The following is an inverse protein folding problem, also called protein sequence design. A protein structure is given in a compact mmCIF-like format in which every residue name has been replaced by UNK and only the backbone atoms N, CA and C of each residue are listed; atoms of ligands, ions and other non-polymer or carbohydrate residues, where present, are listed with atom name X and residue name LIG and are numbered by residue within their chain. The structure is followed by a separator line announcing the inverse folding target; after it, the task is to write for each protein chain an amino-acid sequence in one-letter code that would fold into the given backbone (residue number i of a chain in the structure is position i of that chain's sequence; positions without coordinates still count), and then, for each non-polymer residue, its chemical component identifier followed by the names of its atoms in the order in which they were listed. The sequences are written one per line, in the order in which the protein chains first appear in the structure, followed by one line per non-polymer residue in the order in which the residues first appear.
data_IF_185081583166
#
_entry.id   IF_185081583166
#
_cell.length_a   1.000
_cell.length_b   1.000
_cell.length_c   1.000
_cell.angle_alpha   90.00
_cell.angle_beta   90.00
_cell.angle_gamma   90.00
#
_symmetry.space_group_name_H-M   'P 1'
#
loop_
_entity.id
_entity.type
_entity.pdbx_description
1 polymer ?
#
# COMPACT_ATOMS: atom_id res chain seq x y z
N UNK A 1 31.06 22.75 -11.52
CA UNK A 1 30.10 22.68 -11.17
C UNK A 1 29.18 23.89 -10.46
N UNK A 2 28.21 24.73 -10.98
CA UNK A 2 27.10 25.38 -10.25
C UNK A 2 25.96 25.05 -9.97
N UNK A 3 25.55 24.51 -9.35
CA UNK A 3 24.19 23.35 -8.63
C UNK A 3 23.46 25.24 -8.53
N UNK A 4 22.40 25.13 -9.08
CA UNK A 4 21.23 26.07 -8.52
C UNK A 4 20.72 26.11 -7.35
N UNK A 5 21.26 26.71 -6.69
CA UNK A 5 20.96 27.19 -4.86
C UNK A 5 19.35 26.96 -5.26
N UNK A 6 18.64 28.08 -5.94
CA UNK A 6 17.21 27.72 -6.07
C UNK A 6 16.09 26.53 -6.10
N UNK A 7 17.65 25.70 -7.10
CA UNK A 7 16.87 24.40 -7.16
C UNK A 7 16.64 23.12 -6.10
N UNK A 8 18.11 23.29 -5.54
CA UNK A 8 17.89 22.95 -3.83
C UNK A 8 17.05 23.28 -3.08
N UNK A 9 16.78 24.67 -3.09
CA UNK A 9 15.62 24.91 -1.54
C UNK A 9 14.29 24.56 -2.34
N UNK A 10 14.13 24.80 -3.55
CA UNK A 10 12.84 24.02 -4.42
C UNK A 10 12.42 22.68 -4.23
N UNK A 11 13.32 22.00 -4.39
CA UNK A 11 13.31 20.84 -3.91
C UNK A 11 13.28 20.16 -2.85
N UNK A 12 14.01 21.00 -1.49
CA UNK A 12 14.13 20.27 -0.32
C UNK A 12 12.25 20.90 0.17
N UNK A 13 12.18 22.41 0.10
CA UNK A 13 10.70 22.44 0.42
C UNK A 13 9.48 21.52 -0.17
N UNK A 14 9.26 21.43 -0.81
CA UNK A 14 8.59 20.10 -1.34
C UNK A 14 8.69 18.62 -1.05
N UNK A 15 9.75 18.19 -0.54
CA UNK A 15 10.17 16.89 0.05
C UNK A 15 9.64 17.23 1.67
N UNK A 16 10.06 18.39 2.49
CA UNK A 16 9.38 19.05 3.43
C UNK A 16 7.54 18.76 3.81
N UNK A 17 6.88 19.41 2.63
CA UNK A 17 5.70 20.12 2.47
C UNK A 17 5.07 18.34 2.08
N UNK A 18 5.69 17.96 1.11
CA UNK A 18 4.89 16.45 0.82
C UNK A 18 5.41 15.14 1.81
N UNK A 19 6.26 15.64 3.19
CA UNK A 19 6.23 14.61 3.94
C UNK A 19 5.88 14.83 5.13
N UNK A 20 5.43 16.22 5.24
CA UNK A 20 4.25 16.80 6.17
C UNK A 20 2.80 16.34 5.97
N UNK A 21 2.50 16.67 4.54
CA UNK A 21 1.00 15.84 4.12
C UNK A 21 1.63 14.49 4.37
N UNK A 22 1.76 13.65 3.91
CA UNK A 22 1.88 12.54 4.26
C UNK A 22 1.42 11.41 5.26
N UNK A 23 1.89 12.51 6.81
CA UNK A 23 1.88 11.99 7.88
C UNK A 23 0.57 12.14 8.53
N UNK A 24 -0.41 13.55 7.81
CA UNK A 24 -2.17 13.03 8.04
C UNK A 24 -3.10 12.14 8.24
N UNK A 25 -3.98 12.74 8.67
CA UNK A 25 -4.66 11.17 8.72
C UNK A 25 -5.62 11.26 7.26
N UNK A 26 -5.87 12.75 6.54
CA UNK A 26 -6.49 12.61 5.87
C UNK A 26 -6.20 11.67 4.24
N UNK A 27 -6.19 10.65 3.65
CA UNK A 27 -6.41 10.23 2.57
C UNK A 27 -5.56 11.07 1.36
N UNK A 28 -6.65 12.38 0.97
CA UNK A 28 -6.60 13.21 0.36
C UNK A 28 -5.70 13.70 0.26
N UNK A 29 -5.11 14.27 1.65
CA UNK A 29 -3.92 14.69 1.78
C UNK A 29 -2.75 14.49 1.86
N UNK A 30 -2.57 12.77 2.17
CA UNK A 30 -1.62 11.94 1.66
C UNK A 30 -1.44 11.56 0.10
N UNK A 31 -2.39 11.23 -0.58
CA UNK A 31 -2.47 11.51 -2.01
C UNK A 31 -1.14 12.95 -2.60
N UNK A 32 -2.02 14.09 -1.63
CA UNK A 32 -0.92 15.00 -2.19
C UNK A 32 0.71 15.17 -1.76
N UNK A 33 0.92 14.64 -0.61
CA UNK A 33 1.80 14.07 -0.40
C UNK A 33 2.82 13.72 -1.33
N UNK A 34 2.23 12.33 -1.79
CA UNK A 34 2.74 11.52 -2.81
C UNK A 34 3.18 12.32 -4.01
N UNK A 35 2.18 12.70 -4.64
CA UNK A 35 2.89 14.15 -6.01
C UNK A 35 3.35 14.92 -5.63
N UNK A 36 3.63 15.66 -4.10
CA UNK A 36 5.01 16.45 -4.28
C UNK A 36 6.34 15.87 -3.89
N UNK A 37 6.34 14.54 -3.49
CA UNK A 37 7.78 13.70 -3.04
C UNK A 37 7.76 13.44 -4.63
N UNK A 38 6.94 12.72 -5.27
CA UNK A 38 7.19 12.52 -6.45
C UNK A 38 8.22 13.33 -7.67
N UNK A 39 7.39 15.09 -7.46
CA UNK A 39 7.68 15.91 -8.16
C UNK A 39 9.23 16.15 -7.42
N UNK A 40 9.43 16.41 -6.31
CA UNK A 40 10.92 16.06 -5.57
C UNK A 40 12.04 15.35 -5.87
N UNK A 41 11.28 14.12 -6.22
CA UNK A 41 12.18 13.37 -6.30
C UNK A 41 12.55 13.19 -7.98
N UNK A 42 11.90 13.87 -8.36
CA UNK A 42 12.17 14.11 -10.19
C UNK A 42 13.24 14.98 -9.69
N UNK A 43 13.12 16.14 -8.96
CA UNK A 43 14.20 17.41 -9.04
C UNK A 43 15.53 16.66 -8.67
N UNK A 44 15.75 15.75 -7.42
CA UNK A 44 16.22 15.57 -6.77
C UNK A 44 17.34 14.48 -8.20
N UNK A 45 16.84 13.68 -9.25
CA UNK A 45 17.30 12.74 -10.19
C UNK A 45 17.67 14.28 -11.45
N UNK A 46 17.28 15.23 -11.24
CA UNK A 46 17.76 16.66 -12.50
C UNK A 46 19.01 17.47 -11.74
N UNK A 47 18.90 17.52 -9.79
CA UNK A 47 20.32 17.68 -9.40
C UNK A 47 21.31 16.71 -9.63
N UNK A 48 21.05 15.83 -10.07
CA UNK A 48 22.14 14.50 -9.58
C UNK A 48 22.73 14.27 -11.60
N UNK A 49 21.86 14.67 -12.29
CA UNK A 49 22.27 14.68 -13.40
C UNK A 49 23.42 15.73 -14.40
N UNK A 50 23.00 16.74 -13.17
CA UNK A 50 24.45 17.96 -13.13
C UNK A 50 24.17 18.56 -13.94
N UNK A 51 25.29 19.47 -15.58
CA UNK A 51 25.38 20.45 -16.17
C UNK A 51 24.27 20.22 -17.15
N UNK A 52 23.16 21.46 -17.34
CA UNK A 52 22.46 21.12 -18.53
C UNK A 52 22.90 20.98 -19.85
N UNK A 53 23.07 19.84 -20.35
CA UNK A 53 23.73 19.78 -22.19
C UNK A 53 22.85 19.16 -23.04
N UNK A 54 23.04 19.28 -24.47
CA UNK A 54 21.69 18.81 -25.48
C UNK A 54 21.47 17.78 -24.85
N UNK A 55 20.21 17.64 -25.45
CA UNK A 55 19.33 16.21 -25.64
C UNK A 55 20.15 15.20 -26.07
N UNK A 56 20.04 13.70 -25.51
CA UNK A 56 20.98 12.82 -25.74
C UNK A 56 20.01 12.02 -27.02
N UNK A 57 20.25 12.86 -27.66
CA UNK A 57 19.62 12.12 -29.26
C UNK A 57 20.60 12.00 -30.50
N UNK A 58 20.62 10.95 -30.98
CA UNK A 58 21.03 10.95 -32.20
C UNK A 58 21.07 12.05 -33.41
N UNK A 59 22.46 12.74 -33.63
CA UNK A 59 22.15 14.31 -34.34
C UNK A 59 22.77 13.81 -35.91
N UNK A 60 23.51 12.61 -35.82
CA UNK A 60 24.26 12.25 -36.97
C UNK A 60 25.97 12.29 -36.63
N UNK A 61 26.72 12.63 -35.24
CA UNK A 61 27.82 12.62 -35.07
C UNK A 61 28.01 14.06 -34.67
N UNK A 62 27.21 14.83 -34.68
CA UNK A 62 27.26 16.84 -34.45
C UNK A 62 26.92 17.26 -33.62
N UNK A 63 27.43 16.65 -32.41
CA UNK A 63 27.39 16.82 -31.11
C UNK A 63 28.14 16.03 -30.35
N UNK A 64 29.25 16.29 -29.82
CA UNK A 64 29.80 15.12 -29.03
C UNK A 64 29.56 14.79 -27.82
N UNK A 65 29.64 13.74 -27.16
CA UNK A 65 28.43 12.86 -26.48
C UNK A 65 29.00 13.63 -24.72
N UNK A 66 30.78 14.26 -24.76
CA UNK A 66 30.75 14.61 -23.36
C UNK A 66 29.29 16.72 -23.05
N UNK A 67 29.01 16.98 -24.62
CA UNK A 67 28.00 18.42 -24.41
C UNK A 67 26.65 17.76 -24.19
N UNK A 68 26.60 16.38 -24.22
CA UNK A 68 25.02 16.03 -24.55
C UNK A 68 25.00 15.92 -22.49
N UNK A 69 23.60 16.06 -22.12
CA UNK A 69 23.20 15.68 -20.80
C UNK A 69 22.95 14.25 -21.05
N UNK A 70 22.73 13.45 -19.19
CA UNK A 70 23.31 12.08 -18.74
C UNK A 70 21.88 11.40 -19.22
N UNK A 71 21.33 10.38 -20.46
CA UNK A 71 20.54 10.01 -20.43
C UNK A 71 20.55 9.08 -19.28
N UNK A 72 21.08 8.78 -18.55
CA UNK A 72 20.59 7.46 -17.11
C UNK A 72 19.31 8.07 -15.96
N UNK A 73 20.14 9.33 -15.81
CA UNK A 73 18.89 10.13 -15.14
C UNK A 73 17.55 10.38 -15.29
N UNK A 74 17.76 10.73 -17.15
CA UNK A 74 16.14 10.78 -17.83
C UNK A 74 15.42 9.66 -17.80
N UNK A 75 16.15 8.82 -17.91
CA UNK A 75 15.30 7.20 -17.73
C UNK A 75 14.68 7.10 -16.73
N UNK A 76 15.30 7.17 -15.66
CA UNK A 76 14.89 6.99 -13.98
C UNK A 76 13.92 7.86 -14.11
N UNK A 77 13.89 9.11 -14.45
CA UNK A 77 12.95 10.38 -14.08
C UNK A 77 11.29 9.98 -14.80
N UNK A 78 11.58 9.29 -16.19
CA UNK A 78 10.62 8.90 -16.73
C UNK A 78 9.75 7.57 -16.06
N UNK A 79 10.29 6.87 -15.62
CA UNK A 79 10.22 5.71 -15.03
C UNK A 79 9.29 6.13 -13.49
N UNK A 80 9.81 7.50 -12.80
CA UNK A 80 9.57 7.55 -11.66
C UNK A 80 7.96 8.54 -11.80
N UNK A 81 7.83 8.85 -12.70
CA UNK A 81 6.82 9.66 -13.40
C UNK A 81 5.67 8.44 -13.27
N UNK A 82 5.73 7.47 -14.47
CA UNK A 82 5.00 6.21 -14.45
C UNK A 82 4.23 5.60 -12.99
N UNK A 83 5.88 5.07 -12.21
CA UNK A 83 5.15 4.66 -10.93
C UNK A 83 4.28 5.46 -10.02
N UNK A 84 4.99 6.79 -10.08
CA UNK A 84 4.14 8.12 -8.93
C UNK A 84 2.95 8.15 -9.85
N UNK A 85 2.62 8.26 -11.01
CA UNK A 85 0.89 8.46 -11.78
C UNK A 85 -0.13 6.59 -11.56
N UNK A 86 1.24 5.61 -11.59
CA UNK A 86 -0.09 4.45 -10.86
C UNK A 86 -0.49 4.06 -9.26
N UNK A 87 0.63 4.89 -8.66
CA UNK A 87 0.50 5.04 -6.74
C UNK A 87 -0.79 5.69 -6.83
N UNK A 88 -0.63 7.58 -7.32
CA UNK A 88 -1.61 8.32 -7.10
C UNK A 88 -3.11 8.00 -7.43
N UNK A 89 -2.99 7.23 -9.00
CA UNK A 89 -4.55 6.64 -9.52
C UNK A 89 -4.89 5.36 -8.57
N UNK A 90 -4.02 4.61 -7.90
CA UNK A 90 -3.97 3.94 -6.69
C UNK A 90 -5.30 3.83 -5.84
N UNK A 91 -4.47 5.16 -5.09
CA UNK A 91 -4.75 5.92 -3.99
C UNK A 91 -6.01 7.25 -4.15
N UNK A 92 -6.20 7.09 -5.36
CA UNK A 92 -7.88 8.39 -5.57
C UNK A 92 -8.76 6.98 -6.12
N UNK A 93 -8.51 5.67 -6.72
CA UNK A 93 -9.26 5.00 -6.45
C UNK A 93 -9.50 4.70 -4.79
N UNK A 94 -9.17 4.33 -4.10
CA UNK A 94 -9.05 3.99 -2.83
C UNK A 94 -9.78 5.33 -1.87
N UNK A 95 -9.50 6.10 -2.22
CA UNK A 95 -10.15 7.81 -1.88
C UNK A 95 -11.67 7.69 -2.24
N UNK A 96 -12.14 7.23 -3.64
CA UNK A 96 -12.88 7.18 -4.05
C UNK A 96 -13.80 6.03 -3.67
N UNK A 97 -13.06 4.94 -3.59
CA UNK A 97 -14.17 3.88 -2.86
C UNK A 97 -14.16 4.18 -1.14
N UNK A 98 -13.01 4.68 -0.65
CA UNK A 98 -13.63 5.09 1.15
C UNK A 98 -14.85 6.14 0.88
N UNK A 99 -14.73 7.04 0.17
CA UNK A 99 -16.07 8.16 0.15
C UNK A 99 -17.38 7.12 -0.50
N UNK A 100 -17.43 6.52 -0.97
CA UNK A 100 -18.61 5.66 -1.62
C UNK A 100 -18.99 4.93 0.08
N UNK A 101 -17.96 4.84 0.57
CA UNK A 101 -18.62 3.22 1.58
C UNK A 101 -19.06 3.72 2.97
N UNK A 102 -17.73 4.81 3.22
CA UNK A 102 -18.00 5.52 4.67
C UNK A 102 -18.13 7.05 4.66
N UNK A 103 -18.39 7.63 3.54
CA UNK A 103 -18.32 9.31 3.36
C UNK A 103 -17.20 9.76 4.52
N UNK A 104 -16.28 9.16 4.55
CA UNK A 104 -15.27 10.08 5.45
C UNK A 104 -13.86 9.63 4.51
N UNK A 105 -12.90 10.72 4.72
CA UNK A 105 -11.73 10.87 3.85
C UNK A 105 -10.36 10.65 4.92
N UNK A 106 -11.14 10.60 6.46
CA UNK A 106 -10.02 10.21 7.25
C UNK A 106 -9.45 9.36 8.44
N UNK A 107 -8.99 8.62 7.89
CA UNK A 107 -8.40 7.48 8.68
C UNK A 107 -8.76 7.04 9.83
N UNK A 108 -9.50 6.62 10.73
CA UNK A 108 -10.03 6.33 11.72
C UNK A 108 -9.07 4.82 12.37
N UNK A 109 -8.80 5.16 13.72
CA UNK A 109 -7.54 3.89 14.40
C UNK A 109 -9.31 3.12 14.78
N UNK A 110 -9.25 1.74 14.36
CA UNK A 110 -9.95 0.76 14.73
C UNK A 110 -10.19 0.44 16.09
N UNK A 111 -11.15 -0.85 16.36
CA UNK A 111 -11.76 -0.67 18.19
C UNK A 111 -10.42 -1.69 18.90
N UNK A 112 -10.52 -2.51 17.87
CA UNK A 112 -9.57 -3.52 17.78
C UNK A 112 -7.86 -3.35 18.73
N UNK A 113 -7.28 -2.57 17.68
CA UNK A 113 -6.19 -1.56 17.58
C UNK A 113 -6.05 -1.15 19.19
N UNK A 114 -7.25 -0.31 19.19
CA UNK A 114 -7.29 0.55 20.50
C UNK A 114 -7.31 -0.19 21.87
N UNK A 115 -7.52 -1.22 21.76
CA UNK A 115 -7.74 -2.44 23.25
C UNK A 115 -6.44 -2.67 22.96
N UNK A 116 -5.70 -3.54 21.96
CA UNK A 116 -4.61 -3.75 22.08
C UNK A 116 -3.59 -3.01 22.74
N UNK A 117 -3.69 -1.62 21.93
CA UNK A 117 -2.61 -0.74 23.19
C UNK A 117 -2.96 -0.67 24.23
N UNK A 118 -4.01 -1.05 24.90
CA UNK A 118 -4.69 -0.76 26.20
C UNK A 118 -4.13 -1.66 26.99
N UNK A 119 -4.29 -3.37 26.54
CA UNK A 119 -3.77 -4.15 26.59
C UNK A 119 -2.07 -4.62 27.16
N UNK A 120 -1.98 -4.12 26.24
CA UNK A 120 0.25 -4.25 25.76
C UNK A 120 0.37 -2.95 26.98
N UNK A 121 -0.12 -2.07 27.29
CA UNK A 121 0.32 -1.16 28.19
C UNK A 121 0.27 -1.83 29.85
N UNK A 122 -1.10 -2.17 30.13
CA UNK A 122 -1.41 -2.86 31.37
C UNK A 122 -0.64 -4.26 31.62
N UNK A 123 -0.20 -4.97 30.45
CA UNK A 123 0.68 -5.92 30.63
C UNK A 123 2.33 -5.92 31.08
N UNK A 124 2.87 -4.68 30.06
CA UNK A 124 4.07 -3.80 30.29
C UNK A 124 4.05 -3.48 32.01
N UNK A 125 2.85 -2.31 32.62
CA UNK A 125 2.91 -1.61 33.90
C UNK A 125 3.21 -3.16 34.58
N UNK A 126 2.10 -3.96 34.54
CA UNK A 126 2.34 -5.23 35.29
C UNK A 126 3.40 -5.59 35.77
N UNK A 127 4.33 -5.69 34.20
CA UNK A 127 5.46 -6.78 34.15
C UNK A 127 6.72 -5.81 34.82
N UNK A 128 7.00 -4.42 35.15
CA UNK A 128 7.51 -3.74 35.26
C UNK A 128 7.49 -3.30 36.71
N UNK A 129 6.20 -3.69 37.77
CA UNK A 129 5.84 -3.82 38.64
C UNK A 129 6.32 -5.11 39.95
N UNK A 130 6.41 -6.10 38.49
CA UNK A 130 6.39 -7.46 39.05
C UNK A 130 8.83 -7.63 39.77
N UNK A 131 8.91 -6.99 37.99
CA UNK A 131 10.25 -6.73 38.04
C UNK A 131 11.06 -5.41 39.34
N UNK A 132 10.22 -4.58 39.20
CA UNK A 132 10.80 -3.62 40.74
C UNK A 132 10.15 -3.92 41.83
N UNK A 133 9.44 -4.86 41.85
CA UNK A 133 9.43 -6.13 43.50
C UNK A 133 10.61 -7.33 43.48
N UNK A 134 11.57 -7.20 42.12
CA UNK A 134 12.47 -8.71 42.57
C UNK A 134 13.59 -8.52 42.72
N UNK A 135 14.36 -6.86 43.26
CA UNK A 135 15.17 -6.16 43.83
C UNK A 135 15.98 -7.11 44.78
N UNK A 136 15.17 -8.22 45.61
CA UNK A 136 15.59 -8.92 46.06
C UNK A 136 15.21 -10.69 46.15
N UNK A 137 15.87 -11.00 45.32
CA UNK A 137 17.14 -12.15 45.40
C UNK A 137 17.74 -13.09 43.91
N UNK A 138 18.63 -12.67 44.15
CA UNK A 138 19.52 -13.68 42.95
C UNK A 138 19.54 -14.81 42.85
N UNK A 139 18.95 -15.30 41.87
CA UNK A 139 18.82 -16.35 40.88
C UNK A 139 18.59 -16.16 39.96
N UNK A 140 19.86 -16.43 38.65
CA UNK A 140 19.79 -16.82 37.43
C UNK A 140 18.73 -17.99 36.69
N UNK A 141 18.16 -17.80 36.10
CA UNK A 141 17.72 -18.28 34.86
C UNK A 141 16.52 -19.64 35.46
N UNK A 142 15.11 -19.36 35.55
CA UNK A 142 14.54 -20.07 35.15
C UNK A 142 13.17 -19.79 34.23
N UNK A 143 12.60 -19.71 33.01
CA UNK A 143 11.18 -19.65 32.79
C UNK A 143 10.47 -20.45 33.43
N UNK A 144 9.50 -19.22 34.45
CA UNK A 144 8.22 -20.43 35.14
C UNK A 144 7.21 -18.78 34.87
N UNK A 145 6.32 -19.28 34.09
CA UNK A 145 5.03 -18.31 34.02
C UNK A 145 3.90 -18.38 32.86
N UNK A 146 4.85 -18.38 31.85
CA UNK A 146 4.47 -17.98 30.69
C UNK A 146 2.68 -19.39 30.27
N UNK A 147 1.80 -19.57 30.51
CA UNK A 147 0.73 -20.40 30.08
C UNK A 147 0.45 -20.18 28.50
N UNK A 148 1.46 -20.64 27.94
CA UNK A 148 1.77 -20.72 26.40
C UNK A 148 0.67 -22.16 26.87
N UNK A 149 -0.44 -21.82 25.55
CA UNK A 149 -1.45 -22.95 25.20
C UNK A 149 -0.94 -23.78 24.61
N UNK A 150 -0.62 -25.46 24.80
CA UNK A 150 0.17 -25.90 24.65
C UNK A 150 -0.17 -26.60 23.10
N UNK A 151 0.49 -26.29 22.56
CA UNK A 151 0.76 -26.69 20.77
C UNK A 151 0.37 -27.77 20.78
N UNK A 152 -1.45 -28.46 20.31
CA UNK A 152 -1.88 -29.40 20.04
C UNK A 152 -1.45 -29.54 18.66
N UNK A 153 -0.11 -30.68 18.14
CA UNK A 153 -0.67 -31.51 17.03
C UNK A 153 -1.86 -31.49 16.85
N UNK A 154 -2.47 -31.19 15.12
CA UNK A 154 -3.57 -31.48 15.31
C UNK A 154 -3.33 -32.83 13.96
N UNK A 155 -3.91 -34.43 14.41
CA UNK A 155 -3.80 -35.30 13.29
C UNK A 155 -4.30 -35.26 11.89
N UNK A 156 -4.51 -35.37 11.23
CA UNK A 156 -5.68 -35.66 9.94
C UNK A 156 -6.82 -36.22 9.86
N UNK A 157 -7.13 -36.64 10.85
CA UNK A 157 -8.46 -37.74 11.71
C UNK A 157 -9.03 -36.63 12.40
N UNK A 158 -8.76 -35.58 13.20
CA UNK A 158 -9.36 -34.18 13.87
C UNK A 158 -10.18 -33.35 13.53
N UNK A 159 -9.68 -32.82 12.50
CA UNK A 159 -10.20 -32.57 10.98
C UNK A 159 -11.84 -32.40 11.08
N UNK A 160 -12.88 -33.49 11.22
CA UNK A 160 -14.08 -34.23 11.05
C UNK A 160 -14.71 -33.05 12.05
N UNK A 161 -14.12 -32.63 12.99
CA UNK A 161 -14.71 -32.04 14.19
C UNK A 161 -14.79 -30.45 13.85
N UNK A 162 -14.19 -29.84 12.77
CA UNK A 162 -13.63 -28.54 12.75
C UNK A 162 -14.86 -28.00 11.83
N UNK A 163 -15.59 -27.27 13.00
CA UNK A 163 -16.91 -26.06 12.06
C UNK A 163 -16.43 -25.17 11.27
N UNK A 164 -15.91 -25.08 10.24
CA UNK A 164 -15.23 -23.74 9.29
C UNK A 164 -16.67 -23.12 9.01
N UNK A 165 -17.17 -22.23 9.46
CA UNK A 165 -18.22 -20.98 9.87
C UNK A 165 -16.93 -19.96 8.88
N UNK A 166 -16.45 -19.96 8.42
CA UNK A 166 -15.66 -19.09 7.93
C UNK A 166 -16.77 -18.47 6.39
N UNK A 167 -16.88 -17.22 6.09
CA UNK A 167 -17.76 -16.89 5.15
C UNK A 167 -16.98 -17.37 4.05
N UNK A 168 -17.42 -18.34 3.41
CA UNK A 168 -16.68 -18.67 2.14
C UNK A 168 -17.65 -18.02 0.85
N UNK A 169 -17.04 -17.65 0.31
CA UNK A 169 -17.56 -16.92 -0.98
C UNK A 169 -17.56 -17.63 -2.06
N UNK A 170 -19.19 -18.43 -1.88
CA UNK A 170 -19.36 -19.48 -3.24
C UNK A 170 -19.47 -18.57 -4.32
N UNK A 171 -18.73 -19.03 -5.57
CA UNK A 171 -18.95 -18.79 -6.75
C UNK A 171 -20.30 -19.58 -7.30
N UNK A 172 -21.12 -19.13 -7.56
CA UNK A 172 -22.44 -19.66 -7.93
C UNK A 172 -22.06 -19.78 -9.68
N UNK A 173 -21.70 -21.53 -9.30
CA UNK A 173 -21.86 -22.09 -11.15
C UNK A 173 -22.78 -22.21 -11.97
N UNK A 174 -23.53 -21.04 -12.59
CA UNK A 174 -24.52 -21.47 -13.25
C UNK A 174 -24.43 -23.01 -14.17
N UNK A 175 -25.32 -24.02 -13.49
CA UNK A 175 -25.50 -25.30 -14.90
C UNK A 175 -26.42 -24.72 -15.77
N UNK A 176 -25.72 -24.82 -17.12
CA UNK A 176 -26.23 -24.58 -18.16
C UNK A 176 -27.35 -25.83 -18.13
N UNK A 177 -28.66 -25.52 -18.60
CA UNK A 177 -29.94 -26.29 -18.73
C UNK A 177 -30.12 -26.60 -20.02
N UNK A 178 -30.00 -27.28 -20.37
CA UNK A 178 -30.10 -28.05 -21.99
C UNK A 178 -31.29 -27.27 -22.72
N UNK A 179 -31.15 -26.76 -23.58
CA UNK A 179 -32.00 -26.13 -24.44
C UNK A 179 -33.40 -27.06 -25.21
N UNK A 180 -33.88 -27.78 -24.28
CA UNK A 180 -34.82 -28.26 -24.67
C UNK A 180 -35.61 -27.60 -26.37
N UNK A 181 -34.75 -27.65 -27.37
CA UNK A 181 -35.59 -27.61 -28.80
C UNK A 181 -37.23 -28.02 -28.92
N UNK A 182 -38.25 -27.76 -28.60
CA UNK A 182 -39.00 -29.03 -29.11
C UNK A 182 -39.94 -28.12 -30.49
N UNK A 183 -39.98 -28.89 -31.85
CA UNK A 183 -40.22 -28.18 -32.91
C UNK A 183 -41.51 -29.05 -33.26
N UNK A 184 -42.62 -28.33 -32.84
CA UNK A 184 -43.78 -28.67 -33.29
C UNK A 184 -44.75 -27.63 -32.76
N UNK A 185 -45.05 -26.42 -33.88
CA UNK A 185 -46.60 -26.17 -34.24
C UNK A 185 -46.44 -25.02 -35.18
N UNK A 186 -46.76 -25.68 -36.40
CA UNK A 186 -46.92 -24.61 -37.99
C UNK A 186 -48.17 -25.37 -38.68
N UNK A 187 -49.28 -25.16 -37.94
CA UNK A 187 -50.39 -25.74 -38.77
C UNK A 187 -51.91 -25.25 -37.60
N UNK A 188 -52.52 -24.80 -38.77
CA UNK A 188 -53.58 -24.44 -38.26
C UNK A 188 -54.29 -22.88 -38.20
N UNK A 189 -54.99 -22.31 -38.98
CA UNK A 189 -55.62 -20.64 -38.75
C UNK A 189 -55.77 -20.67 -40.05
N UNK A 190 -56.09 -20.97 -41.12
CA UNK A 190 -57.33 -20.27 -41.85
C UNK A 190 -58.83 -19.79 -41.99
N UNK A 191 -59.02 -18.74 -42.27
CA UNK A 191 -60.12 -17.88 -42.90
C UNK A 191 -60.67 -16.70 -42.13
N UNK A 192 -61.40 -16.15 -42.25
CA UNK A 192 -62.10 -16.00 -43.73
C UNK A 192 -61.47 -15.65 -44.46
#
# INVERSE_FOLDING_TARGET
MSISLVLIIVMAVLFACGVYAMLERSLTRVLIGFLLLGNAANLLLLVVMGAPGRAPFYDGGETDAADMSDALPQALTLTAIVITFGISAFLLALIYRSWQLGQADTVVDDADDVALRTRTAEEVEDAMDEESRSDDDDFTTDFVGDVASPIRVLHQGDLSQLVDDAPVDRVAVQRDQPHDDDPRDSQDGDRP
#
